data_IF_109035909080
#
_entry.id   IF_109035909080
#
_cell.length_a   1.000
_cell.length_b   1.000
_cell.length_c   1.000
_cell.angle_alpha   90.00
_cell.angle_beta   90.00
_cell.angle_gamma   90.00
#
_symmetry.space_group_name_H-M   'P 1'
#
loop_
_entity.id
_entity.type
_entity.pdbx_description
1 polymer ?
#
# COMPACT_ATOMS: atom_id res chain seq x y z
N UNK A 1 5.18 -15.75 12.38
CA UNK A 1 4.75 -14.12 11.81
C UNK A 1 4.10 -13.57 13.23
N UNK A 2 3.03 -13.65 13.30
CA UNK A 2 2.00 -13.08 14.65
C UNK A 2 2.55 -13.58 15.88
N UNK A 3 3.69 -14.09 16.16
CA UNK A 3 4.47 -13.90 17.11
C UNK A 3 5.66 -13.08 17.46
N UNK A 4 6.21 -12.76 16.14
CA UNK A 4 7.12 -11.90 15.51
C UNK A 4 6.75 -10.36 15.66
N UNK A 5 5.46 -9.95 14.92
CA UNK A 5 4.68 -9.19 15.02
C UNK A 5 3.50 -8.73 16.55
N UNK A 6 3.46 -9.70 17.25
CA UNK A 6 3.28 -9.35 18.74
C UNK A 6 4.75 -8.37 19.40
N UNK A 7 5.79 -9.19 19.36
CA UNK A 7 6.89 -8.66 20.35
C UNK A 7 7.49 -7.53 19.75
N UNK A 8 7.11 -7.00 18.42
CA UNK A 8 7.00 -5.72 17.77
C UNK A 8 5.89 -4.41 18.34
N UNK A 9 4.70 -5.45 18.84
CA UNK A 9 3.50 -4.83 19.33
C UNK A 9 2.97 -3.36 17.91
N UNK A 10 3.12 -4.03 16.70
CA UNK A 10 2.37 -3.99 15.63
C UNK A 10 1.48 -4.55 15.06
N UNK A 11 1.28 -5.89 15.75
CA UNK A 11 -0.30 -6.69 15.82
C UNK A 11 -1.20 -6.44 14.87
N UNK A 12 -2.31 -4.72 16.09
CA UNK A 12 -2.86 -3.79 15.65
C UNK A 12 -2.97 -3.26 14.35
N UNK A 13 -1.96 -2.66 13.49
CA UNK A 13 -1.15 -1.86 12.42
C UNK A 13 -1.29 -2.62 11.42
N UNK A 14 -0.20 -4.24 11.20
CA UNK A 14 0.21 -4.96 10.21
C UNK A 14 -1.16 -6.09 9.88
N UNK A 15 -1.76 -6.24 8.80
CA UNK A 15 -2.77 -7.63 8.74
C UNK A 15 -2.08 -8.59 7.46
N UNK A 16 -1.96 -9.56 8.13
CA UNK A 16 -1.41 -10.51 6.74
C UNK A 16 -2.59 -11.13 6.22
N UNK A 17 -2.80 -11.60 4.81
CA UNK A 17 -4.02 -11.80 3.68
C UNK A 17 -3.12 -12.21 2.94
N UNK A 18 -4.11 -13.56 2.26
CA UNK A 18 -4.06 -14.65 2.00
C UNK A 18 -3.79 -14.43 0.11
N UNK A 19 -4.29 -13.76 -0.05
CA UNK A 19 -4.16 -13.16 -1.51
C UNK A 19 -4.19 -11.57 -1.69
N UNK A 20 -3.88 -10.93 -3.06
CA UNK A 20 -4.33 -9.56 -3.45
C UNK A 20 -5.87 -9.30 -3.08
N UNK A 21 -6.91 -10.30 -3.57
CA UNK A 21 -8.11 -9.90 -3.65
C UNK A 21 -8.46 -9.99 -2.30
N UNK A 22 -8.29 -10.58 -1.21
CA UNK A 22 -8.31 -10.47 0.36
C UNK A 22 -7.72 -8.98 0.58
N UNK A 23 -6.68 -8.59 0.19
CA UNK A 23 -6.01 -7.37 1.19
C UNK A 23 -6.96 -6.34 0.31
N UNK A 24 -7.24 -6.27 -1.19
CA UNK A 24 -8.04 -5.11 -1.36
C UNK A 24 -9.78 -5.01 -0.86
N UNK A 25 -9.84 -5.95 -0.82
CA UNK A 25 -11.15 -5.87 0.18
C UNK A 25 -11.06 -5.52 1.74
N UNK A 26 -9.88 -6.05 2.35
CA UNK A 26 -9.89 -5.53 3.52
C UNK A 26 -9.41 -3.79 3.49
N UNK A 27 -8.78 -3.32 2.70
CA UNK A 27 -8.61 -1.98 2.36
C UNK A 27 -9.46 -1.52 2.16
N UNK A 28 -10.96 -1.64 1.43
CA UNK A 28 -12.27 -1.19 1.22
C UNK A 28 -12.90 -1.02 2.37
N UNK A 29 -12.42 -2.06 3.24
CA UNK A 29 -13.42 -2.19 4.46
C UNK A 29 -12.96 -1.60 4.90
N UNK A 30 -11.46 -0.98 5.65
CA UNK A 30 -10.68 -0.31 6.60
C UNK A 30 -11.08 1.11 5.64
N UNK A 31 -11.21 1.36 4.52
CA UNK A 31 -11.25 2.86 4.20
C UNK A 31 -12.83 3.15 4.26
N UNK A 32 -13.81 2.34 4.50
CA UNK A 32 -15.52 2.73 4.12
C UNK A 32 -15.60 2.93 6.03
N UNK A 33 -14.41 2.47 7.08
CA UNK A 33 -14.62 2.60 8.50
C UNK A 33 -14.02 3.76 8.74
N UNK A 34 -13.10 4.09 8.48
CA UNK A 34 -12.32 5.51 8.40
C UNK A 34 -12.99 6.93 8.30
N UNK A 35 -13.49 6.28 6.93
CA UNK A 35 -14.65 8.09 6.03
C UNK A 35 -13.23 8.49 6.50
N UNK A 36 -12.22 8.75 5.09
CA UNK A 36 -11.39 9.91 5.23
C UNK A 36 -12.36 11.11 4.52
N UNK A 37 -11.76 11.97 4.89
CA UNK A 37 -12.45 13.43 3.75
C UNK A 37 -11.68 13.40 1.95
N UNK A 38 -9.77 12.97 2.46
CA UNK A 38 -9.21 13.26 1.36
C UNK A 38 -8.05 12.17 1.44
N UNK A 39 -7.58 11.96 0.44
CA UNK A 39 -6.73 11.08 0.08
C UNK A 39 -5.30 12.05 -0.24
N UNK A 40 -4.33 11.88 0.67
CA UNK A 40 -3.21 12.60 0.96
C UNK A 40 -1.68 11.32 0.41
N UNK A 41 -0.91 11.90 -1.01
CA UNK A 41 -0.05 10.68 -1.22
C UNK A 41 0.84 11.44 -2.07
N UNK A 42 1.94 10.63 -3.01
CA UNK A 42 2.07 10.98 -4.14
C UNK A 42 2.39 10.02 -5.38
N UNK A 43 2.02 11.29 -6.16
CA UNK A 43 1.93 10.69 -7.26
C UNK A 43 0.33 9.62 -7.69
N UNK A 44 -0.66 9.77 -6.62
CA UNK A 44 -2.16 10.02 -6.55
C UNK A 44 -2.29 8.98 -7.84
N UNK A 45 -2.62 9.83 -9.06
CA UNK A 45 -3.04 10.04 -10.15
C UNK A 45 -2.65 8.13 -10.87
N UNK A 46 -1.80 7.84 -10.84
CA UNK A 46 -0.87 7.36 -11.48
C UNK A 46 -0.94 5.79 -10.05
N UNK A 47 -1.50 5.84 -9.09
CA UNK A 47 -1.65 5.23 -7.95
C UNK A 47 -3.31 4.11 -7.71
N UNK A 48 -4.17 5.45 -8.35
CA UNK A 48 -5.36 5.18 -8.29
C UNK A 48 -5.81 5.07 -9.33
N UNK A 49 -5.06 5.05 -10.59
CA UNK A 49 -5.05 4.03 -12.05
C UNK A 49 -5.05 2.91 -11.52
N UNK A 50 -3.71 1.92 -10.78
CA UNK A 50 -3.58 1.00 -11.07
C UNK A 50 -4.42 0.27 -9.98
N UNK A 51 -4.68 1.05 -8.94
CA UNK A 51 -5.78 0.57 -8.09
C UNK A 51 -6.99 -0.17 -8.52
N UNK A 52 -7.82 1.03 -10.21
CA UNK A 52 -8.66 0.67 -10.53
C UNK A 52 -8.55 -0.37 -11.68
N UNK A 53 -7.28 -0.82 -12.28
CA UNK A 53 -7.02 -1.59 -13.05
C UNK A 53 -6.95 -3.19 -11.83
N UNK A 54 -6.34 -3.59 -10.88
CA UNK A 54 -6.37 -3.91 -10.26
C UNK A 54 -8.00 -4.90 -9.57
N UNK A 55 -8.48 -3.61 -9.04
CA UNK A 55 -10.13 -3.94 -9.02
C UNK A 55 -10.92 -4.44 -9.45
N UNK A 56 -10.77 -4.02 -11.21
CA UNK A 56 -11.44 -4.46 -12.38
C UNK A 56 -10.58 -6.07 -12.18
N UNK A 57 -9.58 -6.32 -12.85
CA UNK A 57 -8.70 -7.37 -12.90
C UNK A 57 -9.26 -8.48 -11.75
N UNK A 58 -9.14 -8.28 -10.82
CA UNK A 58 -9.99 -8.84 -9.42
C UNK A 58 -11.28 -9.10 -9.15
N UNK A 59 -11.93 -8.37 -10.17
CA UNK A 59 -13.62 -8.01 -9.87
C UNK A 59 -14.18 -7.87 -8.51
N UNK A 60 -13.66 -7.22 -8.13
CA UNK A 60 -13.94 -6.65 -6.58
C UNK A 60 -15.42 -5.89 -6.44
N UNK A 61 -17.02 -6.60 -6.18
CA UNK A 61 -18.04 -6.18 -6.25
C UNK A 61 -18.36 -4.71 -5.75
N UNK A 62 -17.62 -4.90 -4.17
CA UNK A 62 -17.75 -3.04 -3.25
C UNK A 62 -16.70 -1.87 -3.77
N UNK A 63 -16.36 -2.15 -4.65
CA UNK A 63 -15.03 -0.74 -5.29
C UNK A 63 -15.84 0.28 -4.86
N UNK A 64 -17.18 0.34 -4.99
CA UNK A 64 -17.37 1.77 -4.75
C UNK A 64 -17.20 2.36 -3.81
N UNK A 65 -16.69 1.83 -2.92
CA UNK A 65 -15.96 2.31 -1.24
C UNK A 65 -14.95 3.35 -1.22
N UNK A 66 -14.26 3.13 -2.61
CA UNK A 66 -13.26 3.96 -2.83
C UNK A 66 -13.64 5.49 -2.94
N UNK A 67 -14.74 5.49 -3.33
CA UNK A 67 -15.73 6.97 -3.54
C UNK A 67 -16.70 6.92 -2.43
N UNK A 68 -17.69 7.99 -2.08
CA UNK A 68 -18.15 7.99 -1.11
C UNK A 68 -19.79 7.57 -2.18
N UNK A 69 -19.38 7.62 -2.90
CA UNK A 69 -20.67 7.57 -3.75
C UNK A 69 -20.81 6.07 -4.30
N UNK A 70 -22.36 5.49 -3.71
CA UNK A 70 -22.40 4.00 -3.79
C UNK A 70 -23.09 3.76 -5.12
N UNK A 71 -22.35 2.71 -6.09
CA UNK A 71 -22.72 2.66 -7.09
C UNK A 71 -22.94 1.15 -7.35
N UNK A 72 -23.92 0.59 -8.19
CA UNK A 72 -24.31 -0.57 -8.87
C UNK A 72 -23.59 -1.09 -10.49
N UNK A 73 -23.05 0.27 -11.43
CA UNK A 73 -22.01 0.00 -12.21
C UNK A 73 -20.51 -0.98 -11.51
N UNK A 74 -20.20 -1.45 -13.05
CA UNK A 74 -18.65 -2.12 -12.98
C UNK A 74 -17.59 -0.90 -13.16
N UNK A 75 -16.37 -1.29 -11.99
CA UNK A 75 -15.18 -0.32 -12.55
C UNK A 75 -15.03 0.08 -14.21
N UNK A 76 -14.88 -0.76 -14.67
CA UNK A 76 -14.74 -0.75 -16.12
C UNK A 76 -15.38 0.67 -16.68
N UNK A 77 -16.56 0.68 -16.58
CA UNK A 77 -17.83 1.52 -17.67
C UNK A 77 -17.10 3.43 -16.72
N UNK A 78 -16.24 2.80 -15.44
CA UNK A 78 -15.63 4.44 -15.32
C UNK A 78 -14.16 4.76 -15.55
N UNK A 79 -13.77 3.50 -15.46
CA UNK A 79 -12.13 3.33 -15.80
C UNK A 79 -11.33 3.73 -17.76
N UNK A 80 -13.00 3.84 -18.63
CA UNK A 80 -12.78 4.22 -19.76
C UNK A 80 -13.18 5.43 -19.89
N UNK A 81 -13.25 6.25 -18.53
CA UNK A 81 -13.70 8.12 -19.36
C UNK A 81 -12.53 8.89 -18.79
N UNK A 82 -12.44 9.77 -19.66
CA UNK A 82 -11.53 10.85 -19.58
C UNK A 82 -11.41 11.48 -17.77
N UNK A 83 -12.53 11.28 -16.98
CA UNK A 83 -13.28 11.56 -16.24
C UNK A 83 -12.62 10.46 -14.98
N UNK A 84 -12.47 8.95 -15.50
CA UNK A 84 -12.18 8.07 -14.42
C UNK A 84 -11.89 8.75 -13.13
N UNK A 85 -10.83 9.02 -12.61
CA UNK A 85 -10.36 9.74 -11.53
C UNK A 85 -11.32 10.74 -10.78
N UNK A 86 -11.88 11.17 -10.81
CA UNK A 86 -12.97 12.20 -10.25
C UNK A 86 -13.61 10.75 -9.95
N UNK A 87 -14.78 10.19 -11.05
CA UNK A 87 -15.38 9.39 -10.55
C UNK A 87 -15.39 8.60 -9.46
N UNK A 88 -13.62 8.00 -9.86
CA UNK A 88 -13.26 7.02 -8.65
C UNK A 88 -13.47 6.94 -7.45
N UNK A 89 -13.40 8.15 -6.95
CA UNK A 89 -13.13 9.14 -5.46
C UNK A 89 -14.19 9.98 -4.99
N UNK A 90 -15.09 10.03 -6.48
CA UNK A 90 -16.14 11.00 -5.73
C UNK A 90 -16.56 11.23 -4.48
N UNK A 91 -16.39 12.54 -3.92
CA UNK A 91 -16.77 12.85 -2.69
C UNK A 91 -15.93 12.68 -1.54
N UNK A 92 -14.51 12.68 -2.19
CA UNK A 92 -13.47 12.64 -1.64
C UNK A 92 -12.11 13.56 -1.89
N UNK A 93 -11.46 14.16 -0.81
CA UNK A 93 -10.59 14.92 -1.94
C UNK A 93 -9.43 14.68 -2.34
N UNK A 94 -8.42 14.77 -3.37
CA UNK A 94 -7.76 14.09 -3.40
C UNK A 94 -6.21 15.07 -3.42
N UNK A 95 -5.18 15.29 -2.60
CA UNK A 95 -4.05 15.73 -2.32
C UNK A 95 -2.45 14.87 -2.58
N UNK A 96 -2.38 15.52 -4.07
CA UNK A 96 -1.19 15.10 -4.65
C UNK A 96 -0.04 15.45 -4.16
N UNK A 97 1.10 15.65 -3.58
CA UNK A 97 2.24 15.89 -3.36
C UNK A 97 2.66 16.54 -4.67
N UNK A 98 3.01 15.55 -5.55
CA UNK A 98 4.14 15.83 -6.90
C UNK A 98 3.00 17.10 -7.37
N UNK A 99 2.04 17.07 -7.62
CA UNK A 99 1.30 18.04 -8.31
C UNK A 99 1.80 19.06 -7.46
N UNK A 100 1.31 19.33 -6.38
CA UNK A 100 1.44 20.72 -5.50
C UNK A 100 3.15 20.89 -5.39
N UNK A 101 4.02 20.01 -5.92
CA UNK A 101 5.08 20.50 -5.47
C UNK A 101 5.28 21.19 -7.22
N UNK A 102 4.98 20.56 -7.94
CA UNK A 102 5.55 21.21 -9.21
C UNK A 102 4.66 22.91 -9.42
N UNK A 103 3.22 23.00 -8.54
CA UNK A 103 3.39 24.71 -8.22
C UNK A 103 3.50 25.45 -7.63
N UNK A 104 4.20 24.64 -7.03
CA UNK A 104 4.73 25.51 -5.68
C UNK A 104 6.62 25.86 -5.25
N UNK A 105 7.31 25.06 -5.78
CA UNK A 105 8.48 24.80 -5.63
C UNK A 105 9.30 24.36 -6.93
N UNK A 106 10.38 24.94 -7.28
CA UNK A 106 11.37 24.74 -8.50
C UNK A 106 12.32 24.28 -8.22
N UNK A 107 12.27 22.54 -8.98
CA UNK A 107 13.48 21.50 -8.71
C UNK A 107 13.64 20.64 -10.38
N UNK A 108 14.57 20.24 -9.86
CA UNK A 108 14.85 19.22 -11.56
C UNK A 108 14.08 17.71 -11.42
N UNK A 109 14.09 17.22 -10.40
CA UNK A 109 12.75 16.35 -10.58
C UNK A 109 12.17 16.40 -9.12
N UNK A 110 10.83 15.50 -9.26
CA UNK A 110 9.60 15.89 -8.29
C UNK A 110 9.48 14.43 -7.79
N UNK A 111 10.31 13.63 -7.55
CA UNK A 111 10.27 12.39 -7.44
C UNK A 111 9.96 12.31 -5.74
N UNK A 112 9.63 11.58 -5.09
CA UNK A 112 9.52 11.34 -3.74
C UNK A 112 10.78 11.43 -3.03
N UNK A 113 11.47 10.80 -3.50
CA UNK A 113 13.21 10.78 -2.38
C UNK A 113 13.52 12.42 -2.97
N UNK A 114 13.58 12.96 -3.69
CA UNK A 114 14.00 14.13 -4.15
C UNK A 114 13.77 15.31 -3.13
N UNK A 115 12.16 14.99 -3.61
CA UNK A 115 11.76 16.10 -2.38
C UNK A 115 11.51 16.11 -1.00
N UNK A 116 11.59 14.42 -0.33
CA UNK A 116 12.26 14.64 1.07
C UNK A 116 13.30 14.94 1.14
N UNK A 117 14.69 14.85 0.21
CA UNK A 117 15.85 15.23 0.62
C UNK A 117 15.63 16.76 0.67
N UNK A 118 15.23 17.57 -0.23
CA UNK A 118 15.12 19.09 -0.25
C UNK A 118 14.22 20.15 0.13
N UNK A 119 12.65 18.78 0.95
CA UNK A 119 12.12 19.90 1.51
C UNK A 119 12.27 19.51 3.22
N UNK A 120 12.54 18.32 3.17
CA UNK A 120 12.55 17.87 4.63
C UNK A 120 13.62 17.70 4.98
N UNK A 121 14.59 17.27 4.53
CA UNK A 121 16.23 17.52 5.15
C UNK A 121 16.76 15.63 5.11
N UNK A 122 15.69 14.85 4.67
CA UNK A 122 15.57 13.28 4.68
C UNK A 122 15.86 12.71 3.68
N UNK A 123 17.39 11.95 3.66
CA UNK A 123 17.95 11.08 2.92
C UNK A 123 16.78 9.90 2.70
N UNK A 124 16.07 9.59 1.73
CA UNK A 124 15.24 8.47 1.63
C UNK A 124 15.62 7.50 0.66
N UNK A 125 16.40 6.20 1.07
CA UNK A 125 16.58 4.94 -0.69
C UNK A 125 15.13 4.43 -0.95
N UNK A 126 15.16 4.66 -2.64
CA UNK A 126 14.09 4.20 -3.06
C UNK A 126 14.55 2.07 -3.06
N UNK A 127 13.41 1.82 -2.98
CA UNK A 127 13.29 0.14 -2.25
C UNK A 127 13.79 -0.11 -4.30
N UNK A 128 14.63 -0.67 -4.49
CA UNK A 128 14.71 -1.05 -5.70
C UNK A 128 13.83 -2.74 -5.85
N UNK A 129 13.55 -2.40 -7.39
CA UNK A 129 12.05 -3.57 -7.58
C UNK A 129 12.59 -5.08 -7.30
N UNK A 130 14.43 -5.51 -7.76
CA UNK A 130 14.06 -6.25 -7.39
C UNK A 130 14.65 -7.12 -5.57
N UNK A 131 14.87 -6.22 -5.08
CA UNK A 131 14.81 -6.19 -3.24
C UNK A 131 13.48 -6.72 -2.48
N UNK A 132 12.54 -5.98 -3.51
CA UNK A 132 11.20 -6.77 -3.34
C UNK A 132 10.68 -7.91 -3.00
N UNK A 133 11.06 -8.64 -4.37
CA UNK A 133 10.97 -10.18 -4.24
C UNK A 133 12.42 -11.11 -3.94
N UNK A 134 13.35 -10.72 -3.47
CA UNK A 134 14.43 -11.23 -2.99
C UNK A 134 13.71 -10.91 -1.55
N UNK A 135 13.06 -10.11 -0.67
CA UNK A 135 12.63 -9.63 0.39
C UNK A 135 11.73 -11.33 0.51
N UNK A 136 10.60 -11.39 -0.35
CA UNK A 136 9.69 -12.23 -0.18
C UNK A 136 10.03 -13.49 -0.02
N UNK A 137 11.05 -13.72 -1.31
CA UNK A 137 11.77 -14.87 -0.82
C UNK A 137 12.97 -15.43 -0.18
N UNK A 138 13.65 -14.35 0.79
CA UNK A 138 14.15 -14.91 2.05
C UNK A 138 13.04 -14.97 3.29
N UNK A 139 12.35 -14.70 3.20
CA UNK A 139 11.55 -14.66 4.17
C UNK A 139 10.54 -15.93 4.16
N UNK A 140 10.25 -16.55 3.19
CA UNK A 140 9.43 -17.56 3.04
C UNK A 140 10.64 -18.65 3.21
N UNK A 141 11.65 -19.05 2.88
CA UNK A 141 12.61 -19.90 2.89
C UNK A 141 12.69 -19.86 4.56
N UNK A 142 12.57 -18.68 5.35
CA UNK A 142 13.22 -18.75 6.64
C UNK A 142 11.71 -19.32 7.56
N UNK A 143 10.84 -19.26 6.86
CA UNK A 143 9.25 -19.93 7.14
C UNK A 143 9.40 -21.13 6.97
N UNK A 144 10.01 -21.88 5.88
CA UNK A 144 9.91 -22.87 5.15
C UNK A 144 11.06 -23.74 6.33
N UNK A 145 11.81 -23.31 7.23
CA UNK A 145 13.22 -24.26 7.96
C UNK A 145 11.58 -24.52 9.50
N UNK A 146 11.65 -25.67 9.71
CA UNK A 146 11.39 -25.73 11.19
C UNK A 146 12.33 -25.02 12.02
N UNK A 147 11.75 -24.36 12.98
CA UNK A 147 12.73 -24.09 14.16
C UNK A 147 12.71 -24.86 15.07
N UNK A 148 14.24 -25.69 14.63
CA UNK A 148 15.05 -26.38 15.59
C UNK A 148 15.47 -25.79 16.69
N UNK A 149 14.13 -25.36 17.75
CA UNK A 149 14.46 -24.61 18.96
C UNK A 149 15.28 -26.16 19.69
N UNK A 150 16.03 -26.99 19.66
CA UNK A 150 17.05 -27.54 20.98
C UNK A 150 18.31 -27.53 20.61
N UNK A 151 18.65 -27.17 22.34
CA UNK A 151 19.58 -26.96 23.20
C UNK A 151 21.24 -26.87 22.85
N UNK A 152 21.27 -25.61 23.23
CA UNK A 152 22.37 -24.92 23.46
C UNK A 152 22.78 -25.10 25.33
N UNK A 153 22.56 -26.34 25.58
CA UNK A 153 22.27 -26.88 27.40
C UNK A 153 23.42 -27.98 26.98
N UNK A 154 24.28 -27.89 26.59
CA UNK A 154 25.02 -29.51 27.08
C UNK A 154 26.51 -29.24 26.85
N UNK A 155 27.10 -28.37 27.72
CA UNK A 155 28.44 -28.52 28.03
C UNK A 155 28.54 -28.12 29.33
N UNK A 156 28.42 -28.95 30.14
CA UNK A 156 29.01 -28.59 31.57
C UNK A 156 28.94 -30.03 32.11
N UNK A 157 29.78 -30.38 31.91
CA UNK A 157 30.37 -31.56 32.77
C UNK A 157 31.82 -32.20 31.70
N UNK A 158 33.27 -31.34 32.58
CA UNK A 158 33.98 -32.23 33.02
C UNK A 158 35.32 -31.62 33.50
#
# INVERSE_FOLDING_TARGET
LRGSLKQAGLETIVHETTSERHMLNLFLCKLQKLDPDAFAGHDLSAQLSLLSSRLEKLKINNWSRVSRLKRAITIRQISSSKSSQWELTAGRFILDSRSSAMELVRMRSYDLCELASNLLGMKRDAPSNDSIASFFALRLFLLSKPVVVTSLLSKNRR
#
